data_IF_524311583605
#
_entry.id   IF_524311583605
#
_cell.length_a   1.000
_cell.length_b   1.000
_cell.length_c   1.000
_cell.angle_alpha   90.00
_cell.angle_beta   90.00
_cell.angle_gamma   90.00
#
_symmetry.space_group_name_H-M   'P 1'
#
loop_
_entity.id
_entity.type
_entity.pdbx_description
1 polymer ?
#
# COMPACT_ATOMS: atom_id res chain seq x y z
N UNK A 1 16.31 -5.76 34.22
CA UNK A 1 16.69 -6.12 33.65
C UNK A 1 17.18 -5.44 32.06
N UNK A 2 18.40 -5.28 31.48
CA UNK A 2 18.52 -4.30 31.18
C UNK A 2 18.15 -4.27 29.46
N UNK A 3 17.24 -3.69 29.01
CA UNK A 3 16.16 -3.81 27.73
C UNK A 3 17.06 -3.21 26.86
N UNK A 4 18.57 -2.92 26.75
CA UNK A 4 19.42 -3.09 25.04
C UNK A 4 20.49 -4.05 24.96
N UNK A 5 20.56 -4.85 25.83
CA UNK A 5 21.14 -6.29 25.77
C UNK A 5 20.26 -7.40 24.78
N UNK A 6 19.27 -7.66 25.12
CA UNK A 6 18.10 -8.21 24.85
C UNK A 6 17.58 -7.95 23.11
N UNK A 7 17.53 -6.23 23.29
CA UNK A 7 17.29 -6.05 21.80
C UNK A 7 18.38 -5.69 20.80
N UNK A 8 19.83 -5.68 21.22
CA UNK A 8 21.28 -6.37 20.96
C UNK A 8 21.28 -7.83 19.91
N UNK A 9 20.94 -8.93 20.59
CA UNK A 9 20.61 -10.39 20.58
C UNK A 9 19.52 -10.49 19.45
N UNK A 10 18.54 -9.56 19.86
CA UNK A 10 17.18 -9.94 19.16
C UNK A 10 17.47 -9.52 17.27
N UNK A 11 18.21 -8.56 17.33
CA UNK A 11 18.49 -8.00 16.19
C UNK A 11 19.68 -8.50 15.41
N UNK A 12 20.74 -9.35 15.89
CA UNK A 12 21.31 -10.37 15.70
C UNK A 12 20.93 -11.86 15.33
N UNK A 13 19.94 -12.25 15.96
CA UNK A 13 18.87 -13.02 14.96
C UNK A 13 18.33 -12.64 14.82
N UNK A 14 17.45 -11.86 14.02
CA UNK A 14 17.11 -11.24 12.86
C UNK A 14 17.66 -11.28 12.12
N UNK A 15 18.99 -10.40 11.63
CA UNK A 15 19.68 -10.79 10.44
C UNK A 15 19.93 -11.72 9.97
N UNK A 16 20.55 -12.51 11.35
CA UNK A 16 20.90 -14.04 10.64
C UNK A 16 19.75 -14.70 10.31
N UNK A 17 18.73 -14.66 10.41
CA UNK A 17 17.25 -15.59 9.68
C UNK A 17 16.82 -14.50 8.10
N UNK A 18 17.12 -13.36 8.79
CA UNK A 18 17.18 -12.42 7.37
C UNK A 18 17.83 -13.37 5.66
N UNK A 19 19.28 -12.75 6.97
CA UNK A 19 20.42 -13.43 5.52
C UNK A 19 20.46 -14.96 5.16
N UNK A 20 19.83 -15.77 5.84
CA UNK A 20 19.56 -17.40 5.35
C UNK A 20 18.68 -17.28 4.69
N UNK A 21 17.55 -16.30 4.97
CA UNK A 21 15.83 -16.26 3.74
C UNK A 21 16.29 -16.05 2.70
N UNK A 22 17.23 -14.66 2.64
CA UNK A 22 18.01 -13.74 1.33
C UNK A 22 18.37 -14.74 0.45
N UNK A 23 19.35 -15.47 1.47
CA UNK A 23 20.21 -16.11 0.56
C UNK A 23 21.03 -15.56 -0.57
N UNK A 24 20.92 -15.80 -1.33
CA UNK A 24 21.89 -15.15 -2.55
C UNK A 24 21.01 -13.92 -3.65
N UNK A 25 19.84 -14.09 -2.99
CA UNK A 25 19.37 -12.93 -3.34
C UNK A 25 19.42 -11.19 -3.62
N UNK A 26 19.38 -10.48 -4.41
CA UNK A 26 19.53 -9.51 -3.76
C UNK A 26 18.28 -8.68 -3.11
N UNK A 27 18.44 -7.52 -2.41
CA UNK A 27 17.51 -7.16 -1.54
C UNK A 27 16.10 -6.81 -2.01
N UNK A 28 16.21 -6.32 -3.38
CA UNK A 28 14.96 -5.79 -4.12
C UNK A 28 14.37 -7.36 -4.50
N UNK A 29 15.08 -7.96 -5.51
CA UNK A 29 14.70 -9.68 -5.50
C UNK A 29 14.15 -10.09 -4.47
N UNK A 30 14.85 -10.39 -3.04
CA UNK A 30 14.33 -10.75 -1.75
C UNK A 30 12.49 -10.29 -1.47
N UNK A 31 13.05 -9.26 -1.42
CA UNK A 31 11.32 -8.03 -1.04
C UNK A 31 10.65 -8.89 -2.03
N UNK A 32 10.59 -8.95 -3.50
CA UNK A 32 9.56 -9.36 -4.35
C UNK A 32 9.52 -10.56 -4.46
N UNK A 33 10.53 -11.69 -3.88
CA UNK A 33 10.26 -12.59 -3.66
C UNK A 33 9.69 -13.30 -2.29
N UNK A 34 9.21 -12.56 -1.48
CA UNK A 34 8.77 -12.83 0.21
C UNK A 34 7.37 -12.44 -0.12
N UNK A 35 7.13 -11.30 -0.80
CA UNK A 35 5.75 -10.86 -1.12
C UNK A 35 5.07 -11.69 -2.08
N UNK A 36 6.08 -12.44 -3.14
CA UNK A 36 4.52 -12.95 -3.73
C UNK A 36 4.82 -14.39 -4.01
N UNK A 37 5.49 -14.87 -2.90
CA UNK A 37 5.35 -16.27 -2.19
C UNK A 37 4.52 -16.53 -1.06
N UNK A 38 4.99 -15.27 -0.39
CA UNK A 38 4.20 -15.39 1.61
C UNK A 38 3.20 -14.35 1.87
N UNK A 39 3.99 -13.46 1.36
CA UNK A 39 2.39 -12.20 1.35
C UNK A 39 1.18 -12.12 0.54
N UNK A 40 -0.16 -11.08 1.24
CA UNK A 40 -1.29 -11.26 1.15
C UNK A 40 -1.55 -11.66 -0.60
N UNK A 41 -1.73 -12.70 -1.25
CA UNK A 41 -2.64 -12.85 -2.52
C UNK A 41 -3.49 -12.02 -2.93
N UNK A 42 -3.45 -11.90 -4.37
CA UNK A 42 -4.99 -11.19 -4.89
C UNK A 42 -6.39 -12.29 -4.66
N UNK A 43 -5.83 -13.86 -5.07
CA UNK A 43 -6.72 -14.63 -4.96
C UNK A 43 -7.28 -14.98 -3.91
N UNK A 44 -6.68 -14.46 -2.70
CA UNK A 44 -6.41 -14.78 -1.30
C UNK A 44 -7.77 -13.75 -0.92
N UNK A 45 -7.64 -12.52 -1.29
CA UNK A 45 -8.28 -11.55 -0.59
C UNK A 45 -9.28 -11.17 -2.01
N UNK A 46 -9.60 -11.06 -3.00
CA UNK A 46 -10.54 -10.23 -3.87
C UNK A 46 -11.55 -11.65 -4.35
N UNK A 47 -12.71 -12.07 -3.86
CA UNK A 47 -13.56 -12.63 -4.53
C UNK A 47 -14.37 -12.63 -5.70
N UNK A 48 -14.54 -11.47 -5.52
CA UNK A 48 -15.61 -10.94 -6.89
C UNK A 48 -15.40 -9.60 -6.69
N UNK A 49 -15.41 -9.47 -8.37
CA UNK A 49 -15.16 -8.27 -9.02
C UNK A 49 -16.24 -7.90 -10.27
N UNK A 50 -17.00 -6.53 -9.82
CA UNK A 50 -17.80 -6.44 -11.29
C UNK A 50 -18.17 -4.93 -10.90
N UNK A 51 -18.12 -4.36 -12.53
CA UNK A 51 -18.22 -2.55 -12.86
C UNK A 51 -19.41 -2.77 -13.47
N UNK A 52 -20.48 -1.91 -12.70
CA UNK A 52 -22.09 -2.21 -13.72
C UNK A 52 -22.33 -3.89 -13.94
N UNK A 53 -22.68 -3.83 -14.93
CA UNK A 53 -23.54 -5.60 -15.77
C UNK A 53 -22.18 -6.01 -16.00
N UNK A 54 -20.78 -5.59 -15.80
CA UNK A 54 -19.77 -6.02 -16.65
C UNK A 54 -18.95 -7.20 -15.23
N UNK A 55 -18.93 -8.12 -15.41
CA UNK A 55 -18.48 -9.44 -14.61
C UNK A 55 -16.33 -9.13 -14.67
N UNK A 56 -15.74 -8.49 -13.70
CA UNK A 56 -14.41 -8.34 -14.30
C UNK A 56 -13.67 -9.58 -13.36
N UNK A 57 -12.38 -9.79 -14.20
CA UNK A 57 -11.41 -10.28 -13.17
C UNK A 57 -10.51 -9.37 -12.29
N UNK A 58 -10.51 -9.90 -10.85
CA UNK A 58 -10.21 -9.16 -9.99
C UNK A 58 -8.20 -8.87 -9.70
N UNK A 59 -8.31 -9.92 -10.09
CA UNK A 59 -6.74 -9.83 -10.61
C UNK A 59 -5.78 -9.13 -11.08
N UNK A 60 -6.92 -8.88 -12.21
CA UNK A 60 -6.23 -8.09 -13.51
C UNK A 60 -7.17 -6.66 -13.36
N UNK A 61 -7.72 -6.65 -12.52
CA UNK A 61 -8.30 -4.80 -12.18
C UNK A 61 -7.51 -4.87 -10.57
N UNK A 62 -7.05 -5.28 -10.01
CA UNK A 62 -6.17 -4.63 -8.87
C UNK A 62 -5.04 -5.14 -8.65
N UNK A 63 -4.08 -4.38 -9.27
CA UNK A 63 -2.65 -4.68 -8.89
C UNK A 63 -1.86 -4.08 -7.48
N UNK A 64 -0.73 -5.23 -7.45
CA UNK A 64 -0.40 -5.22 -6.30
C UNK A 64 0.60 -3.84 -5.85
N UNK A 65 0.43 -2.92 -4.59
CA UNK A 65 1.47 -1.79 -4.72
C UNK A 65 2.46 -2.08 -2.92
N UNK A 66 3.06 -1.13 -3.13
CA UNK A 66 3.69 -1.16 -1.17
C UNK A 66 3.29 0.19 -0.87
N UNK A 67 3.01 0.58 0.41
CA UNK A 67 2.50 1.69 1.19
C UNK A 67 3.54 1.42 2.28
N UNK A 68 3.89 2.93 2.66
CA UNK A 68 4.76 2.41 3.70
C UNK A 68 4.04 2.62 5.16
N UNK A 69 4.29 1.92 6.29
CA UNK A 69 3.45 1.02 7.62
C UNK A 69 2.58 0.28 7.05
N UNK A 70 2.22 -0.30 6.24
CA UNK A 70 1.15 -0.68 5.83
C UNK A 70 1.61 -2.41 4.74
N UNK A 71 2.50 -2.58 3.86
CA UNK A 71 3.52 -3.18 3.43
C UNK A 71 2.55 -3.42 1.89
N UNK A 72 2.01 -4.79 1.62
CA UNK A 72 1.01 -4.86 -0.21
C UNK A 72 0.00 -4.55 0.55
N UNK A 73 -0.80 -4.22 -0.56
CA UNK A 73 -2.00 -3.25 -0.63
C UNK A 73 -2.20 -3.71 -2.40
N UNK A 74 -3.81 -3.24 -2.40
CA UNK A 74 -4.21 -3.52 -3.82
C UNK A 74 -4.86 -2.39 -4.27
N UNK A 75 -4.66 -1.68 -5.47
CA UNK A 75 -4.84 -0.82 -6.15
C UNK A 75 -5.62 -1.34 -7.19
N UNK A 76 -6.86 -0.42 -7.80
CA UNK A 76 -7.18 -0.36 -8.80
C UNK A 76 -6.46 0.25 -10.22
N UNK A 77 -6.77 -0.58 -11.20
CA UNK A 77 -6.07 0.16 -12.33
C UNK A 77 -6.84 1.38 -13.01
N UNK A 78 -6.99 2.56 -13.63
CA UNK A 78 -7.81 2.94 -14.05
C UNK A 78 -9.45 2.53 -14.90
N UNK A 79 -10.55 2.72 -14.11
CA UNK A 79 -11.70 2.29 -13.86
C UNK A 79 -12.56 3.64 -14.53
N UNK A 80 -13.22 3.54 -15.62
CA UNK A 80 -14.50 4.23 -16.20
C UNK A 80 -15.63 4.09 -15.56
N UNK A 81 -16.68 4.28 -14.92
CA UNK A 81 -17.91 4.34 -15.00
C UNK A 81 -18.93 4.47 -16.25
N UNK A 82 -19.46 3.68 -16.43
CA UNK A 82 -19.94 3.97 -18.14
C UNK A 82 -21.52 4.07 -18.01
N UNK A 83 -22.31 3.22 -16.90
CA UNK A 83 -23.48 3.75 -16.52
C UNK A 83 -23.62 4.70 -15.52
N UNK A 84 -24.69 5.62 -14.87
CA UNK A 84 -25.16 6.36 -13.77
C UNK A 84 -24.90 5.65 -12.25
N UNK A 85 -24.91 6.49 -11.53
CA UNK A 85 -25.20 6.09 -10.43
C UNK A 85 -25.37 4.59 -9.82
N UNK A 86 -26.01 3.83 -9.55
CA UNK A 86 -25.72 2.54 -8.69
C UNK A 86 -25.87 1.23 -9.82
N UNK A 87 -26.34 1.82 -11.15
CA UNK A 87 -26.04 0.49 -12.20
C UNK A 87 -24.23 1.16 -12.59
N UNK A 88 -24.02 2.01 -12.61
CA UNK A 88 -22.20 2.14 -12.59
C UNK A 88 -21.59 1.86 -12.06
N UNK A 89 -22.03 1.16 -10.57
CA UNK A 89 -20.72 1.05 -9.15
C UNK A 89 -20.13 0.30 -9.35
N UNK A 90 -19.00 0.05 -8.53
CA UNK A 90 -17.78 -1.01 -8.75
C UNK A 90 -18.37 -1.56 -7.40
N UNK A 91 -18.66 -2.77 -7.45
CA UNK A 91 -18.89 -3.58 -6.41
C UNK A 91 -17.83 -4.64 -6.03
N UNK A 92 -17.41 -5.04 -5.06
CA UNK A 92 -15.78 -5.76 -4.33
C UNK A 92 -17.01 -6.67 -3.58
N UNK A 93 -16.18 -7.98 -3.44
CA UNK A 93 -16.58 -8.81 -2.40
C UNK A 93 -14.92 -8.71 -1.98
N UNK A 94 -14.71 -9.09 -0.55
CA UNK A 94 -13.27 -9.25 0.38
C UNK A 94 -13.90 -11.12 0.84
N UNK A 95 -12.68 -11.40 0.51
CA UNK A 95 -12.22 -12.43 1.73
C UNK A 95 -11.50 -12.39 2.61
N UNK A 96 -11.90 -12.51 4.04
CA UNK A 96 -11.34 -12.49 5.04
C UNK A 96 -9.90 -12.97 5.27
N UNK A 97 -8.62 -11.90 5.61
CA UNK A 97 -7.27 -12.45 4.90
C UNK A 97 -6.69 -13.55 5.54
N UNK A 98 -5.43 -14.16 5.23
CA UNK A 98 -4.89 -15.50 6.24
C UNK A 98 -4.63 -14.85 7.63
N UNK A 99 -4.74 -15.24 8.35
CA UNK A 99 -3.91 -14.75 9.68
C UNK A 99 -2.24 -15.22 10.02
N UNK A 100 -1.30 -15.04 10.36
CA UNK A 100 0.03 -15.67 10.63
C UNK A 100 0.47 -16.48 11.91
N UNK A 101 -0.86 -15.68 13.00
CA UNK A 101 -0.42 -16.01 13.92
C UNK A 101 -2.19 -15.99 14.67
N UNK A 102 -2.62 -17.05 14.82
CA UNK A 102 -3.63 -17.46 15.68
C UNK A 102 -3.77 -16.84 17.12
N UNK A 103 -2.50 -16.50 17.53
CA UNK A 103 -2.87 -16.01 18.87
C UNK A 103 -2.79 -14.87 19.34
N UNK A 104 -2.69 -13.85 18.10
CA UNK A 104 -3.20 -12.40 17.74
C UNK A 104 -4.28 -12.10 18.02
N UNK A 105 -5.36 -13.28 18.19
CA UNK A 105 -6.65 -12.84 17.92
C UNK A 105 -7.60 -11.81 18.94
N UNK A 106 -6.90 -11.37 19.90
CA UNK A 106 -7.24 -10.36 19.91
C UNK A 106 -7.38 -9.59 19.34
N UNK A 107 -6.36 -9.27 18.58
CA UNK A 107 -6.43 -8.00 17.44
C UNK A 107 -7.43 -8.25 16.17
N UNK A 108 -8.58 -7.71 16.73
CA UNK A 108 -9.61 -7.28 15.41
C UNK A 108 -8.67 -7.43 14.09
N UNK A 109 -9.02 -7.85 13.01
CA UNK A 109 -8.22 -7.77 12.23
C UNK A 109 -9.15 -6.41 10.87
N UNK A 110 -8.33 -5.28 10.74
CA UNK A 110 -8.86 -4.12 9.96
C UNK A 110 -8.51 -3.90 8.63
N UNK A 111 -9.70 -4.50 8.07
CA UNK A 111 -9.80 -4.07 6.52
C UNK A 111 -9.75 -2.46 6.14
N UNK A 112 -9.12 -1.75 5.48
CA UNK A 112 -8.97 -0.39 5.37
C UNK A 112 -8.83 0.08 3.93
N UNK A 113 -9.81 0.60 3.39
CA UNK A 113 -9.70 1.21 2.10
C UNK A 113 -9.33 2.78 2.06
N UNK A 114 -8.52 2.80 1.05
CA UNK A 114 -8.43 4.28 0.57
C UNK A 114 -9.16 4.80 -0.79
N UNK A 115 -9.61 5.71 -0.87
CA UNK A 115 -10.38 6.42 -2.13
C UNK A 115 -9.41 7.68 -2.51
N UNK A 116 -8.55 7.59 -3.08
CA UNK A 116 -7.69 8.69 -3.38
C UNK A 116 -7.03 8.81 -5.31
N UNK A 117 -6.79 9.87 -5.80
CA UNK A 117 -6.95 9.84 -6.94
C UNK A 117 -5.35 8.93 -7.12
N UNK A 118 -5.31 7.90 -8.75
CA UNK A 118 -4.54 7.29 -8.77
C UNK A 118 -2.81 7.85 -9.02
N UNK A 119 -2.25 8.18 -8.39
CA UNK A 119 -0.82 8.35 -8.16
C UNK A 119 0.12 7.11 -7.96
N UNK A 120 1.23 6.99 -8.10
CA UNK A 120 2.38 5.76 -7.65
C UNK A 120 2.25 5.83 -6.08
N UNK A 121 1.98 6.48 -5.23
CA UNK A 121 2.09 7.04 -3.77
C UNK A 121 0.52 7.02 -3.22
N UNK A 122 -0.06 6.85 -2.10
CA UNK A 122 -1.15 7.03 -1.91
C UNK A 122 -1.11 7.06 -0.59
N UNK A 123 -1.30 8.51 -0.30
CA UNK A 123 -1.14 8.94 1.25
C UNK A 123 -2.11 8.26 2.18
N UNK A 124 -1.40 8.34 3.54
CA UNK A 124 -2.40 7.45 4.89
C UNK A 124 -3.89 7.72 5.15
N UNK A 125 -4.29 9.00 4.09
CA UNK A 125 -5.51 9.43 4.70
C UNK A 125 -6.18 9.84 3.55
N UNK A 126 -8.11 10.21 3.33
CA UNK A 126 -8.92 9.29 4.11
C UNK A 126 -8.95 8.08 4.06
N UNK A 127 -8.82 7.37 5.22
CA UNK A 127 -8.86 5.99 5.33
C UNK A 127 -10.51 5.74 5.77
N UNK A 128 -10.84 4.66 5.40
CA UNK A 128 -12.31 3.49 5.47
C UNK A 128 -12.08 2.52 5.91
N UNK A 129 -12.17 2.27 7.54
CA UNK A 129 -12.45 0.83 7.96
C UNK A 129 -13.77 -0.05 7.54
N UNK A 130 -13.53 -1.16 6.82
CA UNK A 130 -14.56 -1.83 6.51
C UNK A 130 -14.47 -3.21 7.04
N UNK A 131 -15.54 -3.22 7.88
CA UNK A 131 -15.71 -4.36 8.79
C UNK A 131 -16.69 -5.70 7.99
N UNK A 132 -15.77 -7.00 8.58
CA UNK A 132 -16.66 -8.32 8.34
C UNK A 132 -17.89 -8.41 8.12
N UNK A 133 -18.65 -9.26 7.31
CA UNK A 133 -19.57 -9.56 7.23
C UNK A 133 -20.86 -8.25 7.17
N UNK A 134 -20.50 -7.04 6.76
CA UNK A 134 -21.21 -5.95 6.86
C UNK A 134 -20.98 -5.68 4.86
N UNK A 135 -22.27 -5.19 4.60
CA UNK A 135 -22.05 -4.71 2.73
C UNK A 135 -21.48 -2.91 3.32
N UNK A 136 -20.48 -2.38 3.07
CA UNK A 136 -20.16 -0.93 2.92
C UNK A 136 -20.71 -0.55 1.28
N UNK A 137 -21.31 -0.06 1.97
CA UNK A 137 -21.86 1.10 0.24
C UNK A 137 -21.27 2.61 0.19
N UNK A 138 -20.26 3.10 -0.46
CA UNK A 138 -19.46 4.53 -0.50
C UNK A 138 -20.21 5.30 -1.95
N UNK A 139 -21.19 6.39 -1.53
CA UNK A 139 -21.17 7.07 -2.87
C UNK A 139 -19.82 8.47 -2.83
N UNK A 140 -18.94 8.28 -3.89
CA UNK A 140 -17.88 9.44 -3.84
C UNK A 140 -18.57 10.47 -5.17
N UNK A 141 -18.10 11.36 -4.80
CA UNK A 141 -18.39 12.60 -5.58
C UNK A 141 -16.56 13.62 -5.97
N UNK A 142 -16.35 13.21 -6.99
CA UNK A 142 -15.15 13.96 -7.45
C UNK A 142 -15.25 15.40 -7.59
N UNK A 143 -14.35 16.15 -6.71
CA UNK A 143 -13.61 17.66 -6.95
C UNK A 143 -12.61 18.21 -7.37
N UNK A 144 -13.38 18.69 -8.85
CA UNK A 144 -11.97 19.49 -9.51
C UNK A 144 -12.27 21.10 -9.26
N UNK A 145 -10.62 21.42 -8.53
CA UNK A 145 -10.72 22.92 -8.82
C UNK A 145 -9.49 22.94 -8.85
N UNK A 146 -9.98 24.29 -9.86
CA UNK A 146 -8.57 24.78 -10.84
C UNK A 146 -8.31 26.11 -10.11
N UNK A 147 -7.03 26.35 -9.85
CA UNK A 147 -6.51 27.58 -9.30
C UNK A 147 -5.94 28.22 -10.73
N UNK A 148 -5.66 29.74 -10.53
CA UNK A 148 -4.47 30.45 -11.39
C UNK A 148 -3.05 30.02 -10.52
N UNK A 149 -2.64 29.84 -11.88
CA UNK A 149 -1.06 30.00 -11.74
C UNK A 149 -0.39 31.23 -10.85
N UNK A 150 -0.13 30.45 -9.65
CA UNK A 150 0.82 31.31 -8.74
C UNK A 150 2.49 30.72 -8.99
N UNK A 151 3.02 31.45 -9.56
CA UNK A 151 4.78 30.91 -9.41
C UNK A 151 5.25 30.73 -7.80
N UNK A 152 6.02 29.46 -7.69
CA UNK A 152 6.46 29.37 -6.72
C UNK A 152 4.92 28.85 -5.72
N UNK A 153 4.04 28.71 -5.64
CA UNK A 153 2.85 28.22 -4.84
C UNK A 153 2.17 26.76 -5.06
N UNK A 154 1.69 26.67 -6.80
CA UNK A 154 1.64 25.80 -7.21
C UNK A 154 2.50 25.02 -8.62
N UNK A 155 2.35 23.79 -8.66
CA UNK A 155 2.67 22.77 -9.87
C UNK A 155 2.08 22.39 -10.45
N UNK A 156 2.60 22.05 -11.48
CA UNK A 156 1.44 21.65 -12.64
C UNK A 156 2.28 20.56 -12.92
N UNK A 157 2.79 19.76 -11.75
CA UNK A 157 3.31 18.08 -12.34
C UNK A 157 2.90 17.32 -11.67
N UNK A 158 2.44 16.23 -12.67
CA UNK A 158 1.28 15.36 -11.84
C UNK A 158 1.72 14.36 -11.07
N UNK A 159 2.91 13.72 -10.94
CA UNK A 159 3.54 12.44 -10.83
C UNK A 159 4.18 12.76 -9.73
N UNK A 160 5.26 13.48 -9.67
CA UNK A 160 6.37 13.93 -8.48
C UNK A 160 5.84 15.00 -7.40
N UNK A 161 4.75 15.53 -8.20
CA UNK A 161 3.90 16.68 -7.07
C UNK A 161 2.56 16.64 -6.51
N UNK A 162 2.57 16.58 -5.01
CA UNK A 162 1.44 16.49 -5.17
C UNK A 162 1.53 16.45 -3.12
N UNK A 163 0.43 17.26 -2.72
CA UNK A 163 0.24 17.19 -1.15
C UNK A 163 0.20 15.31 -0.75
N UNK A 164 0.11 14.55 -1.24
CA UNK A 164 0.17 13.16 -0.78
C UNK A 164 1.56 12.76 -0.90
N UNK A 165 2.24 13.05 -1.59
CA UNK A 165 4.16 12.10 -1.95
C UNK A 165 4.51 13.52 -1.39
N UNK A 166 4.23 14.84 -0.73
CA UNK A 166 4.91 15.80 0.07
C UNK A 166 4.93 15.38 1.23
N UNK A 167 3.71 14.56 2.18
CA UNK A 167 3.60 14.05 3.17
C UNK A 167 4.40 12.82 3.24
N UNK A 168 4.08 11.30 2.18
CA UNK A 168 5.15 10.63 2.08
C UNK A 168 6.63 10.87 2.13
N UNK A 169 6.69 11.86 1.13
CA UNK A 169 8.32 11.86 1.43
C UNK A 169 9.15 12.68 2.12
N UNK A 170 8.11 13.76 2.65
CA UNK A 170 8.56 14.36 4.28
C UNK A 170 8.67 13.29 5.22
N UNK A 171 7.65 11.91 5.59
CA UNK A 171 7.94 11.31 6.30
C UNK A 171 9.17 9.96 6.22
N UNK A 172 9.15 9.85 5.43
CA UNK A 172 10.94 8.88 4.31
C UNK A 172 11.81 9.74 5.18
N UNK A 173 12.18 10.48 4.51
CA UNK A 173 12.63 11.45 4.67
C UNK A 173 13.35 12.09 6.45
N UNK A 174 12.36 12.11 7.35
CA UNK A 174 12.68 12.11 8.41
C UNK A 174 12.63 11.45 9.25
N UNK A 175 11.92 10.00 9.49
CA UNK A 175 12.18 8.83 10.21
C UNK A 175 12.86 7.83 9.59
N UNK A 176 13.05 7.53 8.74
CA UNK A 176 13.84 6.93 7.67
C UNK A 176 15.53 7.20 7.60
N UNK A 177 15.33 8.18 6.32
CA UNK A 177 16.23 8.41 5.38
C UNK A 177 17.30 9.23 6.26
N UNK A 178 16.65 10.22 6.91
CA UNK A 178 17.57 10.74 7.82
C UNK A 178 18.34 10.13 9.02
N UNK A 179 17.37 9.50 9.71
CA UNK A 179 18.39 8.65 10.67
C UNK A 179 19.18 7.49 10.26
N UNK A 180 19.01 6.82 9.46
CA UNK A 180 19.29 5.47 9.39
C UNK A 180 19.90 4.98 8.08
N UNK A 181 20.07 6.31 6.81
CA UNK A 181 20.47 5.90 5.88
C UNK A 181 19.91 5.23 5.01
N UNK A 182 18.97 4.75 4.73
CA UNK A 182 18.72 3.85 4.03
C UNK A 182 17.00 3.76 3.77
N UNK A 183 16.51 3.27 2.70
CA UNK A 183 15.24 3.31 1.82
C UNK A 183 14.50 1.77 1.99
N UNK A 184 12.95 1.90 1.69
CA UNK A 184 12.64 1.01 1.53
C UNK A 184 13.09 0.59 0.09
N UNK A 185 12.66 -0.93 -0.13
CA UNK A 185 13.37 -1.71 -1.19
C UNK A 185 12.18 -1.10 -2.43
N UNK A 186 10.89 -1.29 -2.57
CA UNK A 186 10.12 -0.83 -3.42
C UNK A 186 10.34 0.32 -3.97
N UNK A 187 11.12 1.42 -3.41
CA UNK A 187 10.97 2.69 -3.54
C UNK A 187 11.61 3.43 -5.16
N UNK A 188 12.47 2.11 -5.22
CA UNK A 188 13.35 2.44 -6.76
C UNK A 188 12.76 2.41 -8.05
N UNK A 189 11.43 1.74 -7.41
CA UNK A 189 9.77 1.69 -8.53
C UNK A 189 9.49 2.89 -8.82
N UNK A 190 9.24 3.50 -8.08
CA UNK A 190 8.14 4.95 -7.72
C UNK A 190 9.49 6.36 -7.54
N UNK A 191 10.90 6.48 -6.84
CA UNK A 191 11.99 7.39 -7.33
C UNK A 191 13.59 6.58 -7.07
N UNK A 192 14.36 6.76 -8.15
CA UNK A 192 15.58 6.05 -8.27
C UNK A 192 16.68 6.83 -7.16
N UNK A 193 16.94 5.75 -6.01
CA UNK A 193 17.58 6.95 -4.86
C UNK A 193 19.03 6.32 -4.54
N UNK A 194 19.89 6.66 -4.14
CA UNK A 194 21.73 6.07 -4.24
C UNK A 194 21.63 5.54 -2.56
N UNK A 195 20.68 5.40 -1.57
CA UNK A 195 20.57 4.95 0.01
C UNK A 195 20.53 3.71 -0.15
N UNK A 196 21.05 3.04 0.88
CA UNK A 196 21.37 1.45 1.48
C UNK A 196 20.14 1.40 1.53
N UNK A 197 19.47 0.05 1.25
CA UNK A 197 18.17 -0.68 1.52
C UNK A 197 17.93 -1.37 2.45
N UNK A 198 17.30 -0.95 2.97
CA UNK A 198 16.11 -2.10 4.26
C UNK A 198 15.84 -3.32 3.93
#
# INVERSE_FOLDING_TARGET
>A
MNVSWLDKQARERMNNFYLIFRGNKTIEEFFHYFFDNFGLQCKQFLQHCQLGDTKLDCCKVFEPIYLIRRGRCFRTISLYQKNFDELGKLRIQLMYPPEMDKNLNKIKVEIIAFVAEHKPQIAPFPRYYLYPNVWTKMRLSARRIRLFPAAEVCSDEYLNVGKDICYIERWIQTYLEGPLNCTYPYMNEIRPTKLSRL
#
